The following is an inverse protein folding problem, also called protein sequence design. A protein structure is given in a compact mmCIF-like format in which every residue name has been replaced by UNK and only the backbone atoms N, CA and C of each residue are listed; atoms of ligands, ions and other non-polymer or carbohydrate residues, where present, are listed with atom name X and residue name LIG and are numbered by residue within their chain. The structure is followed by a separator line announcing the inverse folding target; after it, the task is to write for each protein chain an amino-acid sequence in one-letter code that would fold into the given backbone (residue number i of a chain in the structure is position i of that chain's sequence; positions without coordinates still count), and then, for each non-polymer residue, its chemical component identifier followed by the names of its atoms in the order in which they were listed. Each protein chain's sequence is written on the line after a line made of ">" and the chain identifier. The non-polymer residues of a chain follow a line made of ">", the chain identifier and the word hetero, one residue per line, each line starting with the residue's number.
data_IF_814598790870
#
_entry.id   IF_814598790870
#
_cell.length_a   1.000
_cell.length_b   1.000
_cell.length_c   1.000
_cell.angle_alpha   90.00
_cell.angle_beta   90.00
_cell.angle_gamma   90.00
#
_symmetry.space_group_name_H-M   'P 1'
#
loop_
_entity.id
_entity.type
_entity.pdbx_description
1 polymer ?
#
# COMPACT_ATOMS: atom_id res chain seq x y z
N UNK A 1 -47.34 -19.76 -75.59
CA UNK A 1 -47.02 -20.51 -74.59
C UNK A 1 -45.78 -19.79 -74.10
N UNK A 2 -46.29 -19.31 -72.71
CA UNK A 2 -46.06 -18.50 -71.99
C UNK A 2 -45.09 -19.22 -70.93
N UNK A 3 -43.71 -18.60 -70.51
CA UNK A 3 -43.29 -18.46 -69.44
C UNK A 3 -43.15 -19.02 -67.71
N UNK A 4 -42.69 -20.12 -67.87
CA UNK A 4 -42.05 -21.15 -66.83
C UNK A 4 -40.84 -21.37 -66.75
N UNK A 5 -39.80 -20.74 -67.14
CA UNK A 5 -38.58 -21.27 -66.66
C UNK A 5 -37.43 -20.23 -66.03
N UNK A 6 -37.86 -18.85 -65.00
CA UNK A 6 -37.07 -18.43 -64.98
C UNK A 6 -37.08 -17.62 -63.29
N UNK A 7 -37.60 -18.76 -62.04
CA UNK A 7 -37.58 -18.55 -61.10
C UNK A 7 -37.02 -19.49 -59.75
N UNK A 8 -36.27 -20.16 -59.94
CA UNK A 8 -35.67 -21.28 -59.62
C UNK A 8 -34.08 -21.01 -59.03
N UNK A 9 -33.32 -20.00 -59.66
CA UNK A 9 -31.71 -19.88 -59.61
C UNK A 9 -31.51 -18.67 -58.75
N UNK A 10 -32.68 -17.64 -57.84
CA UNK A 10 -32.51 -16.54 -57.10
C UNK A 10 -32.53 -16.64 -55.70
N UNK A 11 -31.81 -17.63 -55.20
CA UNK A 11 -32.85 -17.66 -53.91
C UNK A 11 -31.47 -18.01 -53.18
N UNK A 12 -30.67 -19.30 -53.65
CA UNK A 12 -29.81 -19.80 -53.26
C UNK A 12 -28.69 -19.27 -52.84
N UNK A 13 -28.17 -17.67 -53.07
CA UNK A 13 -27.00 -17.10 -52.59
C UNK A 13 -27.10 -16.03 -51.45
N UNK A 14 -28.36 -15.56 -51.76
CA UNK A 14 -28.49 -14.61 -50.27
C UNK A 14 -29.00 -15.34 -49.41
N UNK A 15 -29.32 -16.82 -48.95
CA UNK A 15 -29.06 -17.74 -47.93
C UNK A 15 -27.98 -17.75 -47.12
N UNK A 16 -26.67 -17.53 -47.83
CA UNK A 16 -25.66 -18.21 -47.83
C UNK A 16 -24.99 -16.86 -47.25
N UNK A 17 -25.02 -15.67 -47.44
CA UNK A 17 -24.06 -14.43 -47.20
C UNK A 17 -25.70 -13.68 -45.88
N UNK A 18 -26.28 -13.80 -46.03
CA UNK A 18 -27.19 -13.87 -44.75
C UNK A 18 -26.82 -14.65 -43.34
N UNK A 19 -26.72 -15.85 -43.59
CA UNK A 19 -26.10 -16.53 -42.82
C UNK A 19 -24.94 -16.28 -42.10
N UNK A 20 -23.65 -16.23 -42.84
CA UNK A 20 -22.41 -15.74 -42.60
C UNK A 20 -22.76 -14.31 -41.56
N UNK A 21 -23.37 -13.02 -42.30
CA UNK A 21 -23.49 -11.75 -41.83
C UNK A 21 -24.10 -12.06 -40.08
N UNK A 22 -25.29 -13.21 -40.16
CA UNK A 22 -25.61 -13.18 -38.83
C UNK A 22 -24.63 -13.76 -37.70
N UNK A 23 -24.20 -14.76 -37.93
CA UNK A 23 -23.03 -15.07 -37.74
C UNK A 23 -21.45 -14.67 -37.11
N UNK A 24 -21.16 -13.53 -38.10
CA UNK A 24 -20.13 -12.42 -37.51
C UNK A 24 -21.04 -11.69 -36.82
N UNK A 25 -22.38 -11.26 -36.96
CA UNK A 25 -22.42 -10.25 -35.68
C UNK A 25 -22.80 -10.72 -34.58
N UNK A 26 -22.97 -12.32 -34.59
CA UNK A 26 -23.24 -12.80 -33.08
C UNK A 26 -22.11 -13.24 -32.41
N UNK A 27 -20.78 -13.05 -33.81
CA UNK A 27 -19.05 -13.23 -32.87
C UNK A 27 -18.92 -11.87 -32.57
N UNK A 28 -19.34 -10.43 -33.22
CA UNK A 28 -18.74 -9.42 -33.09
C UNK A 28 -19.56 -9.29 -31.64
N UNK A 29 -20.96 -9.63 -31.18
CA UNK A 29 -21.55 -9.35 -29.94
C UNK A 29 -20.95 -9.90 -28.66
N UNK A 30 -19.97 -11.15 -28.92
CA UNK A 30 -19.42 -12.05 -28.12
C UNK A 30 -17.93 -11.43 -27.66
N UNK A 31 -17.35 -10.83 -28.96
CA UNK A 31 -15.78 -10.84 -28.83
C UNK A 31 -15.02 -9.92 -28.61
N UNK A 32 -16.81 -8.42 -28.73
CA UNK A 32 -16.26 -7.37 -28.31
C UNK A 32 -16.15 -6.68 -26.95
N UNK A 33 -16.99 -7.10 -26.20
CA UNK A 33 -17.14 -6.81 -24.44
C UNK A 33 -15.93 -8.36 -23.55
N UNK A 34 -15.69 -9.22 -24.65
CA UNK A 34 -14.52 -9.93 -24.13
C UNK A 34 -13.16 -9.38 -24.19
N UNK A 35 -12.98 -8.88 -25.21
CA UNK A 35 -11.94 -8.21 -25.70
C UNK A 35 -11.79 -6.72 -24.28
N UNK A 36 -12.98 -6.12 -24.41
CA UNK A 36 -12.90 -4.80 -23.51
C UNK A 36 -12.63 -5.73 -22.01
N UNK A 37 -13.54 -6.26 -21.64
CA UNK A 37 -13.19 -7.17 -20.39
C UNK A 37 -11.61 -7.69 -20.46
N UNK A 38 -11.01 -8.14 -21.37
CA UNK A 38 -9.45 -8.53 -21.39
C UNK A 38 -8.11 -6.99 -21.37
N UNK A 39 -9.14 -6.11 -22.09
CA UNK A 39 -8.11 -4.96 -21.86
C UNK A 39 -8.49 -4.10 -20.29
N UNK A 40 -9.66 -4.08 -20.01
CA UNK A 40 -9.82 -3.55 -18.20
C UNK A 40 -8.95 -4.10 -17.28
N UNK A 41 -8.86 -5.60 -17.51
CA UNK A 41 -7.84 -6.49 -16.76
C UNK A 41 -6.26 -6.09 -16.97
N UNK A 42 -6.15 -6.16 -18.35
CA UNK A 42 -4.56 -5.82 -18.13
C UNK A 42 -4.18 -4.44 -17.72
N UNK A 43 -5.09 -3.30 -18.43
CA UNK A 43 -4.60 -2.36 -17.47
C UNK A 43 -4.67 -1.99 -15.77
N UNK A 44 -5.14 -2.85 -15.35
CA UNK A 44 -5.55 -2.51 -13.74
C UNK A 44 -4.48 -3.34 -13.32
N UNK A 45 -3.54 -4.36 -13.65
CA UNK A 45 -2.93 -5.43 -13.52
C UNK A 45 -1.27 -4.17 -13.62
N UNK A 46 -1.55 -3.32 -14.98
CA UNK A 46 -0.19 -2.55 -14.91
C UNK A 46 -0.29 -1.45 -13.81
N UNK A 47 -1.45 -0.73 -13.71
CA UNK A 47 -1.71 0.15 -12.46
C UNK A 47 -1.11 -0.32 -11.33
N UNK A 48 -1.47 -1.87 -11.14
CA UNK A 48 -1.33 -2.11 -9.27
C UNK A 48 0.80 -2.64 -10.05
N UNK A 49 0.70 -2.44 -10.53
CA UNK A 49 2.46 -2.87 -10.90
C UNK A 49 3.14 -1.69 -10.98
N UNK A 50 2.69 -0.66 -11.69
CA UNK A 50 3.73 0.48 -11.20
C UNK A 50 2.91 1.44 -9.90
N UNK A 51 1.93 1.20 -8.73
CA UNK A 51 1.65 1.30 -7.85
C UNK A 51 2.58 1.35 -6.85
N UNK A 52 2.75 -0.48 -6.82
CA UNK A 52 3.98 -0.85 -5.96
C UNK A 52 5.10 -0.51 -6.67
N UNK A 53 5.39 -0.61 -7.36
CA UNK A 53 6.79 0.54 -7.56
C UNK A 53 7.32 1.67 -6.72
N UNK A 54 6.11 2.54 -7.30
CA UNK A 54 5.85 4.03 -6.71
C UNK A 54 6.04 3.88 -5.02
N UNK A 55 5.42 2.64 -4.53
CA UNK A 55 5.42 2.49 -3.12
C UNK A 55 6.87 2.02 -2.57
N UNK A 56 7.55 0.94 -3.28
CA UNK A 56 8.68 1.19 -2.85
C UNK A 56 9.42 1.72 -2.95
N UNK A 57 9.78 2.73 -3.88
CA UNK A 57 10.78 3.97 -4.11
C UNK A 57 10.43 4.80 -3.59
N UNK A 58 8.94 4.98 -2.77
CA UNK A 58 8.84 6.06 -1.90
C UNK A 58 9.19 5.85 0.05
N UNK A 59 8.95 4.17 -0.18
CA UNK A 59 9.12 4.12 1.40
C UNK A 59 10.81 4.06 1.32
N UNK A 60 11.49 3.53 0.28
CA UNK A 60 13.01 3.37 0.50
C UNK A 60 13.69 4.50 0.24
N UNK A 61 12.96 5.65 0.36
CA UNK A 61 13.68 7.22 0.09
C UNK A 61 12.81 7.63 1.94
N UNK A 62 12.00 7.18 2.47
CA UNK A 62 12.62 7.40 4.01
C UNK A 62 13.30 6.19 5.07
N UNK A 63 14.22 5.72 4.02
CA UNK A 63 15.53 4.97 5.12
C UNK A 63 17.12 5.82 4.69
N UNK A 64 18.06 5.69 5.50
CA UNK A 64 18.77 6.37 5.37
C UNK A 64 19.87 5.32 5.18
N UNK A 65 20.97 5.79 4.65
CA UNK A 65 22.02 4.79 4.24
C UNK A 65 22.64 3.71 5.73
N UNK A 66 22.36 4.26 6.65
CA UNK A 66 22.34 3.22 7.67
C UNK A 66 21.29 2.40 8.19
N UNK A 67 19.88 2.55 7.38
CA UNK A 67 18.90 1.43 7.64
C UNK A 67 18.08 2.34 8.54
N UNK A 68 17.87 3.42 9.37
CA UNK A 68 17.27 4.04 9.76
C UNK A 68 16.17 5.49 9.35
N UNK A 69 15.01 4.85 9.76
CA UNK A 69 13.83 5.89 9.26
C UNK A 69 14.23 7.28 9.25
N UNK A 70 14.34 7.78 8.11
CA UNK A 70 14.31 9.64 7.33
C UNK A 70 13.25 10.12 7.94
N UNK A 71 12.41 10.03 9.05
CA UNK A 71 11.07 10.31 9.12
C UNK A 71 10.93 11.73 8.96
N UNK A 72 10.36 12.47 8.01
CA UNK A 72 9.72 13.74 7.87
C UNK A 72 9.08 14.64 9.49
N UNK A 73 9.54 15.79 9.71
CA UNK A 73 9.16 16.39 10.89
C UNK A 73 7.74 16.05 11.01
N UNK A 74 6.68 16.22 10.18
CA UNK A 74 5.31 16.24 10.27
C UNK A 74 4.81 14.77 10.51
N UNK A 75 5.74 13.49 10.64
CA UNK A 75 5.05 12.69 11.08
C UNK A 75 5.66 12.09 12.66
N UNK A 76 7.17 13.09 12.70
CA UNK A 76 7.44 13.23 14.17
C UNK A 76 6.59 13.62 14.80
N UNK A 77 5.87 15.04 14.69
CA UNK A 77 4.54 15.48 15.06
C UNK A 77 3.63 15.35 15.75
N UNK A 78 3.40 14.10 15.84
CA UNK A 78 2.53 13.15 16.33
C UNK A 78 2.98 11.79 17.85
N UNK A 79 4.92 12.04 17.42
CA UNK A 79 5.42 11.61 18.25
C UNK A 79 5.56 12.44 19.66
N UNK A 80 5.12 12.56 20.81
CA UNK A 80 5.42 13.07 21.48
C UNK A 80 7.11 13.03 22.49
N UNK A 81 7.47 14.32 22.87
CA UNK A 81 8.87 14.41 22.60
C UNK A 81 9.71 13.00 23.90
N UNK A 82 9.01 12.64 24.61
CA UNK A 82 8.88 11.44 25.29
C UNK A 82 9.72 10.54 25.00
N UNK A 83 8.79 9.90 24.20
CA UNK A 83 9.12 8.55 23.05
C UNK A 83 10.45 8.80 22.24
N UNK A 84 10.75 10.03 21.58
CA UNK A 84 11.27 10.62 20.88
C UNK A 84 12.78 10.14 21.32
N UNK A 85 13.02 10.83 22.75
CA UNK A 85 14.48 10.72 23.57
C UNK A 85 15.08 9.63 23.72
N UNK A 86 13.41 8.15 24.00
CA UNK A 86 14.44 6.66 23.87
C UNK A 86 14.21 5.78 22.66
N UNK A 87 13.91 6.96 21.57
CA UNK A 87 14.44 6.53 20.02
C UNK A 87 13.48 5.42 20.11
N UNK A 88 12.33 5.58 20.20
CA UNK A 88 11.08 4.88 19.93
C UNK A 88 10.51 5.49 18.82
N UNK A 89 9.08 5.11 18.27
CA UNK A 89 7.98 5.93 17.78
C UNK A 89 6.91 5.19 18.28
N UNK A 90 5.97 6.24 17.41
CA UNK A 90 4.45 6.47 18.40
C UNK A 90 3.64 5.80 17.32
N UNK A 91 2.55 4.45 17.69
CA UNK A 91 2.47 3.84 18.89
C UNK A 91 3.70 2.79 19.13
N UNK A 92 3.98 2.95 20.91
CA UNK A 92 4.86 1.65 21.28
C UNK A 92 3.78 1.67 22.49
N UNK A 93 4.34 0.39 22.75
CA UNK A 93 3.81 -0.71 24.17
C UNK A 93 5.30 -0.44 25.41
N UNK A 94 4.58 -0.58 26.56
CA UNK A 94 5.11 -0.52 27.45
C UNK A 94 6.03 -1.17 27.55
N UNK A 95 6.03 -2.57 26.96
CA UNK A 95 7.72 -3.42 27.08
C UNK A 95 8.39 -2.93 26.22
N UNK A 96 8.02 -2.33 24.79
CA UNK A 96 9.55 -1.51 24.29
C UNK A 96 9.77 -0.50 24.86
N UNK A 97 9.13 0.12 25.84
CA UNK A 97 9.53 1.37 26.34
C UNK A 97 10.72 0.90 27.64
N UNK A 98 10.52 0.04 28.09
CA UNK A 98 11.41 -0.95 29.25
C UNK A 98 12.80 -0.86 28.50
N UNK A 99 12.33 -1.86 27.83
CA UNK A 99 13.61 -2.86 26.69
C UNK A 99 14.04 -1.27 26.54
N UNK A 100 14.13 -0.22 25.81
CA UNK A 100 14.81 0.91 25.44
C UNK A 100 15.26 1.41 26.10
N UNK A 101 14.41 1.49 27.28
CA UNK A 101 15.02 2.35 28.94
C UNK A 101 15.79 1.55 29.07
N UNK A 102 16.12 0.33 29.46
CA UNK A 102 17.26 -0.53 30.14
C UNK A 102 18.72 -0.40 29.34
N UNK A 103 18.76 -0.79 27.62
CA UNK A 103 19.23 -0.50 27.10
C UNK A 103 20.12 0.80 26.68
N UNK A 104 19.39 2.13 27.03
CA UNK A 104 19.82 3.20 27.19
C UNK A 104 20.57 3.68 28.99
N UNK A 105 19.87 2.88 29.75
CA UNK A 105 20.75 3.16 31.38
C UNK A 105 21.83 2.89 30.68
N UNK A 106 21.57 0.76 31.03
CA UNK A 106 23.27 0.69 30.34
C UNK A 106 24.41 1.85 30.02
N UNK A 107 23.85 2.21 28.95
CA UNK A 107 25.02 2.85 28.41
C UNK A 107 25.14 4.49 28.79
N UNK A 108 24.46 4.66 29.48
CA UNK A 108 24.21 6.21 30.15
C UNK A 108 24.81 6.33 31.60
N UNK A 109 24.62 5.23 32.23
CA UNK A 109 25.36 5.04 33.64
C UNK A 109 26.41 5.42 34.21
N UNK A 110 26.09 6.86 35.18
CA UNK A 110 26.93 7.47 35.54
C UNK A 110 28.24 6.94 36.29
N UNK A 111 27.89 5.62 36.77
CA UNK A 111 29.11 4.53 37.41
C UNK A 111 30.13 4.68 36.22
N UNK A 112 29.32 4.20 34.76
CA UNK A 112 30.50 3.83 33.88
C UNK A 112 30.82 5.31 33.30
N UNK A 113 31.17 6.28 33.98
CA UNK A 113 31.45 7.82 33.39
C UNK A 113 30.63 8.10 32.37
N UNK A 114 29.15 7.92 32.86
CA UNK A 114 28.17 8.48 32.17
C UNK A 114 27.62 10.27 32.99
N UNK A 115 27.10 10.72 31.45
CA UNK A 115 26.67 12.11 32.60
C UNK A 115 25.26 12.25 33.78
N UNK A 116 25.27 12.50 34.98
CA UNK A 116 24.05 12.16 35.77
C UNK A 116 22.94 13.19 35.44
N UNK A 117 23.37 13.89 34.77
CA UNK A 117 22.30 15.32 34.51
C UNK A 117 21.20 14.60 32.99
N UNK A 118 22.30 13.25 32.22
CA UNK A 118 21.59 12.68 31.06
C UNK A 118 20.40 11.70 31.56
N UNK A 119 21.35 10.92 32.73
CA UNK A 119 20.57 10.24 33.33
C UNK A 119 19.33 10.60 33.76
N UNK A 120 19.06 11.80 34.79
CA UNK A 120 18.10 12.30 35.15
C UNK A 120 16.85 12.71 33.90
N UNK A 121 17.38 13.13 32.84
CA UNK A 121 16.50 13.43 32.09
C UNK A 121 15.90 12.52 30.94
N UNK A 122 16.88 11.10 31.15
CA UNK A 122 16.54 10.26 30.65
C UNK A 122 15.21 9.04 31.01
N UNK A 123 15.47 9.31 32.57
CA UNK A 123 14.46 8.96 33.61
C UNK A 123 12.93 9.79 33.53
N UNK A 124 13.39 11.10 33.38
CA UNK A 124 11.73 11.64 33.49
C UNK A 124 11.13 11.23 32.16
N UNK A 125 11.53 11.44 31.19
CA UNK A 125 11.62 11.18 29.73
C UNK A 125 10.55 9.72 29.91
N UNK A 126 11.55 8.39 30.51
CA UNK A 126 10.49 7.38 30.65
C UNK A 126 9.58 7.54 31.74
N UNK A 127 9.33 8.17 32.31
CA UNK A 127 8.18 8.52 33.27
C UNK A 127 6.76 8.66 31.94
N UNK A 128 7.21 10.02 31.99
CA UNK A 128 6.14 10.85 30.68
C UNK A 128 5.95 9.80 29.94
N UNK A 129 6.49 8.71 29.05
CA UNK A 129 6.25 7.72 28.34
C UNK A 129 5.59 6.70 28.22
N UNK A 130 5.55 6.00 29.57
CA UNK A 130 4.52 5.22 30.88
C UNK A 130 3.23 5.94 30.67
N UNK A 131 2.93 7.29 31.50
CA UNK A 131 1.99 7.55 31.32
C UNK A 131 1.00 8.10 30.70
N UNK A 132 1.67 8.09 29.37
CA UNK A 132 1.19 8.74 27.93
C UNK A 132 0.61 7.15 27.28
N UNK A 133 1.46 6.01 27.19
CA UNK A 133 0.80 5.04 27.04
C UNK A 133 -0.50 4.35 28.06
N UNK A 134 -0.39 4.34 29.17
CA UNK A 134 -1.21 4.13 30.02
C UNK A 134 -2.50 5.35 29.98
N UNK A 135 -2.42 6.26 29.67
CA UNK A 135 -3.45 7.26 29.50
C UNK A 135 -4.05 7.06 27.85
N UNK A 136 -3.67 6.54 27.20
CA UNK A 136 -4.06 5.81 25.78
C UNK A 136 -4.68 4.73 25.91
N UNK A 137 -4.24 3.65 26.17
CA UNK A 137 -5.40 2.28 27.32
C UNK A 137 -6.37 2.65 27.90
N UNK A 138 -6.23 3.83 28.84
CA UNK A 138 -7.53 3.99 29.71
C UNK A 138 -8.73 4.64 28.93
N UNK A 139 -8.40 5.05 27.44
CA UNK A 139 -9.27 5.83 27.01
C UNK A 139 -9.46 5.16 25.64
N UNK A 140 -9.66 3.94 25.41
CA UNK A 140 -9.67 2.85 24.22
C UNK A 140 -10.45 1.79 24.64
#
# INVERSE_FOLDING_TARGET
>A
MLRTFTLLFGSQQFDAFGIAYIVLLGVAVVVLPVIGYWLTIIDIRAYMRALKGMLVKVTNRFYDESGKEILPDWVLRHTPPCITALGLSWPCTEQEIKDAYRKLAEKNHPDLGGDRQRFLALQTHFEQAIQLVQQAEQQN
#
